data_IF_945418503560
#
_entry.id   IF_945418503560
#
_cell.length_a   1.000
_cell.length_b   1.000
_cell.length_c   1.000
_cell.angle_alpha   90.00
_cell.angle_beta   90.00
_cell.angle_gamma   90.00
#
_symmetry.space_group_name_H-M   'P 1'
#
loop_
_entity.id
_entity.type
_entity.pdbx_description
1 polymer ?
#
# COMPACT_ATOMS: atom_id res chain seq x y z
N UNK A 1 -19.33 -54.45 -33.39
CA UNK A 1 -18.74 -53.58 -33.43
C UNK A 1 -18.89 -51.93 -33.12
N UNK A 2 -20.04 -51.53 -33.38
CA UNK A 2 -20.93 -50.44 -32.58
C UNK A 2 -20.82 -50.73 -31.03
N UNK A 3 -20.70 -51.35 -30.16
CA UNK A 3 -20.95 -51.10 -28.97
C UNK A 3 -19.20 -50.94 -28.18
N UNK A 4 -18.38 -51.45 -28.95
CA UNK A 4 -16.93 -51.65 -28.19
C UNK A 4 -16.66 -50.09 -28.66
N UNK A 5 -16.86 -49.25 -29.18
CA UNK A 5 -16.44 -47.84 -29.81
C UNK A 5 -17.26 -46.83 -28.96
N UNK A 6 -18.16 -47.22 -28.48
CA UNK A 6 -19.48 -46.28 -27.61
C UNK A 6 -18.54 -46.63 -26.16
N UNK A 7 -18.43 -47.89 -25.74
CA UNK A 7 -17.37 -47.75 -24.59
C UNK A 7 -16.32 -47.06 -24.40
N UNK A 8 -15.33 -47.13 -25.18
CA UNK A 8 -14.43 -46.74 -25.42
C UNK A 8 -14.79 -44.84 -25.53
N UNK A 9 -15.53 -44.60 -26.21
CA UNK A 9 -15.65 -43.31 -25.65
C UNK A 9 -16.18 -42.77 -24.78
N UNK A 10 -17.23 -43.31 -24.13
CA UNK A 10 -17.27 -43.00 -22.60
C UNK A 10 -16.10 -43.49 -21.70
N UNK A 11 -15.47 -43.76 -21.53
CA UNK A 11 -14.20 -43.91 -20.80
C UNK A 11 -13.26 -43.11 -20.74
N UNK A 12 -12.87 -42.59 -21.88
CA UNK A 12 -12.19 -41.52 -22.08
C UNK A 12 -12.97 -39.49 -22.07
N UNK A 13 -14.21 -40.15 -22.16
CA UNK A 13 -14.94 -38.54 -21.49
C UNK A 13 -14.68 -38.64 -20.13
N UNK A 14 -14.80 -39.93 -19.66
CA UNK A 14 -14.87 -39.93 -18.05
C UNK A 14 -13.52 -39.67 -17.45
N UNK A 15 -12.59 -40.26 -18.05
CA UNK A 15 -10.97 -39.99 -17.78
C UNK A 15 -10.94 -38.31 -17.94
N UNK A 16 -10.85 -37.65 -19.19
CA UNK A 16 -11.61 -36.24 -19.47
C UNK A 16 -12.10 -35.38 -17.80
N UNK A 17 -12.74 -35.77 -17.90
CA UNK A 17 -13.89 -34.93 -16.72
C UNK A 17 -13.26 -35.00 -14.99
N UNK A 18 -12.26 -36.13 -14.80
CA UNK A 18 -11.44 -36.72 -13.79
C UNK A 18 -10.55 -35.66 -14.07
N UNK A 19 -9.50 -35.76 -14.70
CA UNK A 19 -8.35 -35.20 -14.78
C UNK A 19 -8.65 -33.66 -14.55
N UNK A 20 -9.52 -33.34 -15.43
CA UNK A 20 -10.05 -31.82 -15.15
C UNK A 20 -10.70 -31.04 -14.11
N UNK A 21 -11.79 -32.11 -13.08
CA UNK A 21 -12.34 -32.13 -11.51
C UNK A 21 -10.75 -32.65 -10.30
N UNK A 22 -9.81 -33.05 -10.81
CA UNK A 22 -8.46 -32.88 -9.82
C UNK A 22 -7.54 -31.65 -10.43
N UNK A 23 -7.56 -31.31 -11.34
CA UNK A 23 -6.62 -30.29 -11.87
C UNK A 23 -7.56 -29.08 -11.16
N UNK A 24 -9.02 -28.61 -11.53
CA UNK A 24 -9.63 -27.58 -10.64
C UNK A 24 -9.33 -27.99 -9.66
N UNK A 25 -9.79 -29.02 -8.76
CA UNK A 25 -9.46 -28.91 -7.37
C UNK A 25 -7.73 -28.55 -6.77
N UNK A 26 -6.70 -29.16 -7.75
CA UNK A 26 -5.54 -28.29 -7.61
C UNK A 26 -5.30 -26.79 -7.53
N UNK A 27 -5.74 -26.42 -8.75
CA UNK A 27 -6.30 -25.36 -8.91
C UNK A 27 -6.93 -24.48 -7.76
N UNK A 28 -7.92 -24.71 -7.28
CA UNK A 28 -8.41 -24.18 -5.91
C UNK A 28 -7.64 -23.71 -4.96
N UNK A 29 -7.68 -24.59 -4.65
CA UNK A 29 -6.23 -25.01 -3.10
C UNK A 29 -5.03 -24.56 -3.65
N UNK A 30 -3.95 -24.58 -4.94
CA UNK A 30 -3.03 -24.00 -4.60
C UNK A 30 -2.65 -22.45 -5.07
N UNK A 31 -4.23 -21.65 -5.97
CA UNK A 31 -4.09 -20.68 -6.31
C UNK A 31 -5.38 -19.44 -5.61
N UNK A 32 -5.66 -20.33 -4.70
CA UNK A 32 -6.49 -19.28 -3.48
C UNK A 32 -6.27 -19.29 -2.24
N UNK A 33 -5.47 -19.72 -1.74
CA UNK A 33 -5.25 -20.12 -0.61
C UNK A 33 -3.85 -18.90 -0.28
N UNK A 34 -3.66 -17.93 -0.18
CA UNK A 34 -2.88 -17.02 0.49
C UNK A 34 -2.80 -18.11 1.83
N UNK A 35 -1.30 -18.16 1.68
CA UNK A 35 -0.43 -18.67 3.06
C UNK A 35 -0.84 -17.99 4.24
N UNK A 36 -1.34 -18.24 4.94
CA UNK A 36 -1.70 -17.72 6.44
C UNK A 36 -0.55 -16.50 6.42
N UNK A 37 -0.79 -15.21 6.34
CA UNK A 37 0.80 -14.78 6.91
C UNK A 37 0.94 -14.80 8.57
N UNK A 38 2.20 -14.61 8.52
CA UNK A 38 2.82 -15.03 9.87
C UNK A 38 2.32 -14.24 11.19
N UNK A 39 1.99 -12.81 10.39
CA UNK A 39 1.60 -12.02 11.26
C UNK A 39 0.72 -10.71 10.98
N UNK A 40 -0.16 -9.83 11.70
CA UNK A 40 -0.49 -8.89 11.61
C UNK A 40 -0.22 -7.74 12.01
N UNK A 41 -0.75 -6.72 11.66
CA UNK A 41 -0.38 -4.96 11.85
C UNK A 41 -1.57 -4.77 12.61
N UNK A 42 -2.07 -4.21 14.04
CA UNK A 42 -2.86 -3.18 14.42
C UNK A 42 -2.53 -1.97 14.24
N UNK A 43 -3.26 -1.03 13.83
CA UNK A 43 -3.71 0.48 12.84
C UNK A 43 -4.18 1.27 13.93
N UNK A 44 -3.75 1.97 14.83
CA UNK A 44 -4.92 2.63 15.97
C UNK A 44 -5.71 1.67 16.44
N UNK A 45 -5.95 0.44 16.98
CA UNK A 45 -6.46 -0.27 17.22
C UNK A 45 -7.53 -1.62 15.89
N UNK A 46 -7.06 -1.61 14.74
CA UNK A 46 -7.48 -1.57 13.87
C UNK A 46 -6.93 -2.57 13.29
N UNK A 47 -6.91 -4.20 12.88
CA UNK A 47 -6.61 -5.49 12.73
C UNK A 47 -6.54 -5.65 11.28
N UNK A 48 -5.32 -5.47 10.47
CA UNK A 48 -4.47 -5.71 9.42
C UNK A 48 -3.90 -6.80 8.93
N UNK A 49 -4.54 -7.90 8.07
CA UNK A 49 -3.75 -8.74 8.25
C UNK A 49 -3.31 -9.23 6.97
N UNK A 50 -3.32 -8.63 5.75
CA UNK A 50 -3.03 -8.50 4.39
C UNK A 50 -2.73 -6.80 3.73
N UNK A 51 -3.72 -6.22 3.43
CA UNK A 51 -3.48 -4.91 3.17
C UNK A 51 -4.90 -4.45 3.61
N UNK A 52 -4.13 -2.88 3.84
CA UNK A 52 -5.81 -1.67 3.62
C UNK A 52 -5.38 -0.57 3.43
N UNK A 53 -6.20 0.44 3.16
CA UNK A 53 -6.22 1.86 2.04
C UNK A 53 -6.79 2.77 3.36
N UNK A 54 -6.84 4.03 2.66
CA UNK A 54 -7.95 4.92 3.49
C UNK A 54 -7.00 5.37 4.05
N UNK A 55 -6.15 5.40 4.59
CA UNK A 55 -5.49 6.47 6.04
C UNK A 55 -4.99 7.60 5.76
N UNK A 56 -5.30 8.80 6.31
CA UNK A 56 -4.54 9.59 6.29
C UNK A 56 -3.81 10.07 7.69
N UNK A 57 -2.89 10.78 7.38
CA UNK A 57 -1.23 10.88 7.95
C UNK A 57 -1.46 12.53 8.35
N UNK A 58 -1.89 12.51 9.11
CA UNK A 58 -1.95 14.46 8.79
C UNK A 58 -0.25 14.47 10.21
N UNK A 59 0.26 15.69 10.12
CA UNK A 59 1.22 16.65 11.18
C UNK A 59 1.39 16.19 12.86
N UNK A 60 -0.25 16.40 13.54
CA UNK A 60 -0.26 15.81 14.74
C UNK A 60 -0.98 14.48 15.09
N UNK A 61 -1.42 13.66 13.79
CA UNK A 61 -1.90 12.52 14.05
C UNK A 61 -1.35 11.21 13.95
N UNK A 62 0.04 10.82 13.96
CA UNK A 62 0.62 9.35 13.78
C UNK A 62 -0.18 8.18 13.29
N UNK A 63 0.34 7.51 12.46
CA UNK A 63 0.20 6.39 12.44
C UNK A 63 0.54 5.26 13.51
N UNK A 64 -0.25 4.79 14.75
CA UNK A 64 0.57 3.97 15.47
C UNK A 64 0.16 2.59 15.21
N UNK A 65 1.18 1.98 15.06
CA UNK A 65 1.07 0.10 14.39
C UNK A 65 1.56 -0.19 15.44
N UNK A 66 1.59 -1.56 15.60
CA UNK A 66 1.64 -2.90 16.54
C UNK A 66 1.61 -4.04 15.47
N UNK A 67 2.69 -4.50 15.35
CA UNK A 67 3.40 -5.81 14.17
C UNK A 67 3.51 -6.79 15.52
N UNK A 68 2.35 -7.87 14.98
CA UNK A 68 1.89 -9.19 16.06
C UNK A 68 1.97 -10.25 15.30
N UNK A 69 3.64 -10.70 15.70
CA UNK A 69 3.07 -12.42 15.20
C UNK A 69 2.57 -13.54 16.10
N UNK A 70 2.27 -14.25 14.86
CA UNK A 70 1.37 -15.85 15.25
C UNK A 70 2.11 -16.45 16.00
N UNK A 71 3.76 -16.91 15.71
CA UNK A 71 4.19 -17.86 16.37
C UNK A 71 5.04 -17.13 17.81
N UNK A 72 5.68 -17.71 18.61
CA UNK A 72 6.23 -17.05 19.64
C UNK A 72 7.48 -16.40 19.45
N UNK A 73 8.37 -17.22 18.26
CA UNK A 73 9.45 -16.98 18.45
C UNK A 73 9.33 -15.14 18.21
N UNK A 74 10.23 -14.43 18.92
CA UNK A 74 10.62 -13.18 18.40
C UNK A 74 11.37 -13.31 16.81
N UNK A 75 10.55 -12.30 16.64
CA UNK A 75 10.67 -12.09 14.60
C UNK A 75 11.22 -10.81 14.32
N UNK A 76 12.29 -10.32 13.65
CA UNK A 76 12.29 -8.77 12.99
C UNK A 76 11.40 -8.58 12.18
N UNK A 77 11.10 -7.39 11.73
CA UNK A 77 10.48 -6.81 10.61
C UNK A 77 10.95 -5.61 10.18
N UNK A 78 11.35 -5.72 8.88
CA UNK A 78 11.30 -3.88 7.94
C UNK A 78 10.14 -2.99 7.86
N UNK A 79 10.58 -2.21 8.01
CA UNK A 79 9.39 -1.09 7.29
C UNK A 79 10.06 0.11 6.40
N UNK A 80 8.94 0.18 5.46
CA UNK A 80 9.35 1.23 4.01
C UNK A 80 7.95 1.77 3.81
N UNK A 81 8.27 2.80 3.30
CA UNK A 81 7.05 3.76 2.80
C UNK A 81 7.51 4.15 0.78
N UNK A 82 6.92 3.68 0.71
CA UNK A 82 6.71 3.81 -1.10
C UNK A 82 5.61 4.48 -1.51
N UNK A 83 6.06 5.36 -2.74
CA UNK A 83 5.18 5.80 -3.52
C UNK A 83 3.87 4.56 -4.01
N UNK A 84 2.96 5.26 -4.10
CA UNK A 84 1.42 4.47 -4.77
C UNK A 84 1.41 4.18 -6.35
N UNK A 85 1.35 3.79 -7.03
CA UNK A 85 1.10 4.06 -8.69
C UNK A 85 0.04 4.38 -8.56
N UNK A 86 0.40 6.18 -9.33
CA UNK A 86 -1.16 6.62 -9.38
C UNK A 86 -0.73 7.88 -10.26
N UNK A 87 -1.74 8.36 -11.35
CA UNK A 87 -1.53 9.66 -12.50
C UNK A 87 -1.03 10.65 -11.85
N UNK A 88 -1.12 10.81 -10.52
CA UNK A 88 -0.78 12.73 -9.76
C UNK A 88 0.49 12.26 -10.74
N UNK A 89 0.31 14.17 -10.69
CA UNK A 89 2.36 14.64 -11.40
C UNK A 89 2.94 15.74 -10.42
N UNK A 90 4.00 16.11 -10.05
CA UNK A 90 4.51 17.08 -9.42
C UNK A 90 6.00 17.17 -10.71
N UNK A 91 6.42 18.77 -9.89
CA UNK A 91 7.04 19.17 -10.77
C UNK A 91 8.60 19.29 -9.61
N UNK A 92 9.52 19.06 -10.07
CA UNK A 92 10.93 19.54 -9.66
C UNK A 92 11.71 20.09 -10.51
N UNK A 93 12.20 21.26 -10.36
CA UNK A 93 12.69 22.17 -11.12
C UNK A 93 12.18 22.30 -12.44
N UNK A 94 10.77 22.59 -12.71
CA UNK A 94 10.07 22.25 -13.90
C UNK A 94 9.85 21.24 -14.49
N UNK A 95 10.89 19.73 -14.19
CA UNK A 95 10.38 18.85 -14.33
C UNK A 95 9.33 17.98 -14.43
N UNK A 96 8.69 17.11 -14.89
CA UNK A 96 7.80 16.42 -14.62
C UNK A 96 8.21 15.35 -13.93
N UNK A 97 7.58 14.89 -12.80
CA UNK A 97 7.49 13.79 -12.37
C UNK A 97 6.34 13.16 -11.88
N UNK A 98 6.17 11.78 -11.56
CA UNK A 98 4.58 11.17 -10.73
C UNK A 98 5.11 9.83 -10.02
N UNK A 99 3.99 9.29 -9.48
CA UNK A 99 3.95 8.10 -8.64
C UNK A 99 4.33 6.84 -9.35
N UNK A 100 5.19 6.27 -9.35
CA UNK A 100 5.56 5.01 -9.74
C UNK A 100 4.84 3.74 -9.38
N UNK A 101 4.67 4.03 -8.32
CA UNK A 101 4.07 2.26 -7.42
C UNK A 101 5.49 1.92 -6.50
N UNK A 102 6.69 2.31 -6.81
CA UNK A 102 8.47 1.88 -6.37
C UNK A 102 9.20 2.76 -5.96
N UNK A 103 8.97 3.72 -5.51
CA UNK A 103 9.54 4.90 -5.44
C UNK A 103 9.68 4.59 -4.08
N UNK A 104 11.04 4.94 -3.44
CA UNK A 104 11.32 4.98 -1.89
C UNK A 104 11.30 6.34 -0.93
N UNK A 105 10.41 6.44 -0.63
CA UNK A 105 9.97 7.78 0.50
C UNK A 105 10.16 7.58 2.09
N UNK A 106 10.85 6.56 2.16
CA UNK A 106 11.16 5.95 3.95
C UNK A 106 11.52 7.25 4.67
N UNK A 107 12.64 8.11 3.72
CA UNK A 107 13.29 8.91 4.50
C UNK A 107 12.25 10.14 4.61
N UNK A 108 11.49 10.48 3.86
CA UNK A 108 10.30 11.75 3.86
C UNK A 108 9.35 11.97 5.36
N UNK A 109 9.55 10.96 5.64
CA UNK A 109 8.80 10.37 6.96
C UNK A 109 9.38 10.14 8.39
N UNK A 110 9.07 10.47 9.24
CA UNK A 110 9.55 10.13 11.00
C UNK A 110 8.99 8.43 11.40
N UNK A 111 9.84 7.51 11.50
CA UNK A 111 9.52 6.50 11.85
C UNK A 111 10.16 5.77 13.10
N UNK A 112 9.66 5.88 14.06
CA UNK A 112 9.90 5.56 15.24
C UNK A 112 9.35 4.19 15.79
N UNK A 113 10.81 3.23 15.90
CA UNK A 113 10.10 1.87 16.72
C UNK A 113 10.63 1.57 17.81
N UNK A 114 9.91 0.92 18.29
CA UNK A 114 9.91 0.44 20.09
C UNK A 114 9.33 -0.62 20.15
N UNK A 115 10.27 -1.96 20.02
CA UNK A 115 10.20 -2.97 20.14
C UNK A 115 8.60 -3.56 18.94
N UNK A 116 8.00 -4.05 19.20
CA UNK A 116 7.34 -4.48 18.00
C UNK A 116 5.86 -3.12 18.12
N UNK A 117 6.05 -1.89 17.79
CA UNK A 117 5.23 -1.14 18.38
C UNK A 117 6.23 -0.03 17.48
N UNK A 118 6.15 0.50 16.55
CA UNK A 118 5.99 1.84 15.62
C UNK A 118 5.09 2.66 15.76
N UNK A 119 5.22 4.34 15.16
CA UNK A 119 4.50 5.21 14.77
C UNK A 119 5.48 5.84 13.33
N UNK A 120 4.00 6.07 12.43
CA UNK A 120 4.38 6.96 11.38
C UNK A 120 4.29 8.31 11.65
N UNK A 121 4.94 9.39 11.44
CA UNK A 121 4.65 10.38 11.36
C UNK A 121 4.89 11.20 10.30
N UNK A 122 4.28 12.71 9.59
CA UNK A 122 4.16 13.34 8.84
C UNK A 122 5.70 14.45 9.23
N UNK A 123 6.38 14.72 8.02
CA UNK A 123 7.08 16.34 8.33
C UNK A 123 6.03 17.26 7.89
N UNK A 124 5.08 16.75 7.51
CA UNK A 124 3.61 18.63 7.37
C UNK A 124 2.82 17.51 6.35
N UNK A 125 2.57 18.55 5.26
CA UNK A 125 1.47 18.74 4.26
C UNK A 125 2.15 17.88 3.11
N UNK A 126 1.31 17.20 1.81
CA UNK A 126 1.70 16.89 0.96
C UNK A 126 3.17 17.05 -0.08
N UNK A 127 3.37 18.63 0.00
CA UNK A 127 4.63 19.76 -0.33
C UNK A 127 5.65 19.16 0.25
N UNK A 128 5.48 19.51 1.74
CA UNK A 128 6.55 18.93 2.70
C UNK A 128 7.39 17.24 2.39
N UNK A 129 6.52 16.49 2.44
CA UNK A 129 6.96 15.28 1.98
C UNK A 129 7.64 15.54 0.78
N UNK A 130 6.82 16.12 -0.45
CA UNK A 130 7.86 15.92 -1.77
C UNK A 130 9.17 17.00 -1.68
N UNK A 131 9.10 17.70 -0.94
CA UNK A 131 10.32 18.83 -1.00
C UNK A 131 11.11 18.29 0.25
N UNK A 132 10.99 17.44 1.27
CA UNK A 132 12.06 16.22 2.11
C UNK A 132 12.75 15.32 0.40
N UNK A 133 11.92 15.04 0.00
CA UNK A 133 12.78 14.30 -1.15
C UNK A 133 13.47 14.68 -1.99
N UNK A 134 13.40 16.01 -1.96
CA UNK A 134 14.21 17.23 -3.10
C UNK A 134 14.60 18.38 -2.11
N UNK A 135 15.26 17.94 -1.77
CA UNK A 135 15.22 19.66 -0.26
C UNK A 135 15.87 20.43 -1.61
N UNK A 136 17.26 20.10 -2.35
CA UNK A 136 17.60 21.52 -2.82
C UNK A 136 16.77 21.95 -4.27
N UNK A 137 15.77 21.60 -4.27
CA UNK A 137 14.89 21.82 -5.55
C UNK A 137 13.90 22.51 -5.30
N UNK A 138 12.87 23.24 -6.34
CA UNK A 138 11.81 23.30 -5.37
C UNK A 138 10.96 22.86 -6.58
N UNK A 139 9.95 22.28 -5.53
CA UNK A 139 8.73 21.19 -5.53
C UNK A 139 7.63 22.48 -5.83
N UNK A 140 6.66 21.89 -7.02
CA UNK A 140 5.00 22.56 -6.97
C UNK A 140 4.81 21.37 -7.56
N UNK A 141 2.69 21.14 -7.38
CA UNK A 141 2.28 20.70 -8.43
C UNK A 141 0.52 21.44 -8.24
N UNK A 142 -0.07 21.09 -9.07
CA UNK A 142 -1.57 21.92 -9.42
C UNK A 142 -2.65 20.91 -7.98
N UNK A 143 -2.29 22.10 -6.58
CA UNK A 143 -3.37 21.47 -5.34
C UNK A 143 -4.88 20.89 -5.84
N UNK A 144 -5.38 21.61 -7.32
CA UNK A 144 -6.82 20.87 -7.32
C UNK A 144 -6.45 19.68 -8.44
N UNK A 145 -5.82 19.13 -8.47
CA UNK A 145 -5.09 17.39 -9.43
C UNK A 145 -4.65 16.65 -8.40
N UNK A 146 -4.54 17.28 -6.42
CA UNK A 146 -4.23 16.20 -5.87
C UNK A 146 -5.26 15.30 -5.60
N UNK A 147 -5.57 13.55 -6.16
CA UNK A 147 -6.48 12.55 -6.22
C UNK A 147 -6.71 12.59 -4.34
N UNK A 148 -7.85 12.39 -4.61
CA UNK A 148 -8.84 11.71 -3.04
C UNK A 148 -8.34 10.24 -3.02
N UNK A 149 -6.78 9.71 -2.72
CA UNK A 149 -6.58 8.42 -3.02
C UNK A 149 -5.41 8.39 -2.39
N UNK A 150 -4.49 7.17 -1.82
CA UNK A 150 -3.38 6.77 -1.29
C UNK A 150 -2.78 6.92 -2.13
N UNK A 151 -1.15 7.87 -1.90
CA UNK A 151 -0.46 8.28 -2.61
C UNK A 151 0.86 7.65 -2.13
N UNK A 152 0.63 7.08 -0.97
CA UNK A 152 2.12 6.20 -0.56
C UNK A 152 1.21 5.02 -0.16
N UNK A 153 2.33 4.17 0.24
CA UNK A 153 1.67 3.06 0.54
C UNK A 153 3.03 2.07 1.64
N UNK A 154 2.76 2.38 2.67
CA UNK A 154 3.50 1.93 4.22
C UNK A 154 3.65 -0.26 4.23
N UNK A 155 4.84 -0.47 4.00
CA UNK A 155 5.42 -1.94 3.43
C UNK A 155 6.05 -2.03 4.70
N UNK A 156 5.29 -3.25 4.96
CA UNK A 156 5.80 -4.07 6.43
C UNK A 156 6.21 -5.38 6.28
N UNK A 157 6.99 -6.14 6.43
CA UNK A 157 8.04 -7.46 5.60
C UNK A 157 8.36 -7.87 7.02
N UNK A 158 7.86 -8.82 7.38
CA UNK A 158 8.42 -10.10 8.10
C UNK A 158 9.93 -10.12 7.45
N UNK A 159 11.18 -10.47 8.55
CA UNK A 159 12.46 -10.82 7.85
C UNK A 159 12.55 -12.61 7.70
N UNK A 160 11.93 -13.12 8.61
CA UNK A 160 11.89 -14.73 9.02
C UNK A 160 11.32 -15.55 7.58
N UNK A 161 9.85 -14.67 7.17
CA UNK A 161 9.47 -15.57 5.87
C UNK A 161 8.93 -14.88 4.81
N UNK A 162 9.47 -13.41 4.59
CA UNK A 162 9.67 -12.96 3.67
C UNK A 162 7.71 -12.32 3.43
N UNK A 163 7.12 -12.54 4.28
CA UNK A 163 5.41 -12.10 4.61
C UNK A 163 5.35 -10.38 4.11
N UNK A 164 4.47 -10.11 3.28
CA UNK A 164 4.83 -8.27 3.50
C UNK A 164 2.90 -8.09 3.74
N UNK A 165 2.53 -6.91 4.53
CA UNK A 165 1.69 -5.95 4.86
C UNK A 165 1.65 -4.89 4.04
N UNK A 166 0.96 -4.44 3.17
CA UNK A 166 0.77 -3.00 2.51
C UNK A 166 -0.21 -2.28 3.25
N UNK A 167 -0.03 -1.24 3.36
CA UNK A 167 -1.04 -0.17 4.22
C UNK A 167 -0.80 1.19 3.28
N UNK A 168 -2.03 1.01 2.01
CA UNK A 168 -2.48 2.43 1.66
C UNK A 168 -2.60 4.08 2.66
N UNK A 169 -2.25 4.93 2.28
CA UNK A 169 -2.03 6.23 2.92
C UNK A 169 -1.88 7.34 2.36
N UNK A 170 -2.80 8.53 2.53
CA UNK A 170 -2.37 9.85 2.05
C UNK A 170 -1.75 11.07 2.67
N UNK A 171 -1.31 11.96 2.63
CA UNK A 171 -0.85 13.00 3.18
C UNK A 171 -2.07 14.24 3.07
N UNK A 172 -2.23 15.37 3.58
CA UNK A 172 -3.07 16.31 3.02
C UNK A 172 -2.53 17.42 2.37
N UNK A 173 -3.43 17.63 1.19
CA UNK A 173 -2.50 18.74 0.38
C UNK A 173 -2.70 20.14 1.52
N UNK A 174 -1.84 21.16 1.52
CA UNK A 174 -2.25 22.27 2.25
C UNK A 174 -3.30 23.10 1.80
N UNK A 175 -4.04 23.42 2.30
CA UNK A 175 -5.35 24.13 2.29
C UNK A 175 -4.91 25.57 2.10
N UNK A 176 -6.15 25.53 0.70
CA UNK A 176 -5.51 26.74 -0.06
C UNK A 176 -5.63 27.91 1.43
N UNK A 177 -4.49 29.09 1.34
CA UNK A 177 -4.80 29.95 1.75
C UNK A 177 -5.96 30.96 1.29
N UNK A 178 -6.78 31.24 1.89
CA UNK A 178 -7.98 32.63 1.75
C UNK A 178 -7.00 33.68 2.05
N UNK A 179 -6.82 34.27 0.98
CA UNK A 179 -6.03 35.91 1.65
C UNK A 179 -7.22 36.13 0.94
N UNK A 180 -7.79 36.88 2.05
CA UNK A 180 -8.55 37.64 1.46
C UNK A 180 -8.07 39.06 1.36
N UNK A 181 -7.97 39.84 0.88
CA UNK A 181 -7.34 40.59 0.24
C UNK A 181 -8.59 42.28 0.98
N UNK A 182 -7.97 42.93 1.31
CA UNK A 182 -9.22 43.47 1.94
C UNK A 182 -9.43 44.58 1.25
N UNK A 183 -10.85 44.65 0.15
CA UNK A 183 -11.47 45.25 0.02
C UNK A 183 -11.34 46.97 -0.35
N UNK A 184 -10.27 47.43 -0.66
CA UNK A 184 -9.96 49.09 -0.95
C UNK A 184 -11.75 49.23 -1.00
N UNK A 185 -11.93 50.16 -0.22
CA UNK A 185 -13.25 51.14 0.24
C UNK A 185 -12.74 51.81 -0.57
N UNK A 186 -13.07 52.96 -1.90
CA UNK A 186 -12.58 53.72 -2.02
C UNK A 186 -14.29 54.90 -1.99
N UNK A 187 -13.88 55.61 -0.95
CA UNK A 187 -14.82 56.49 -0.48
C UNK A 187 -14.49 58.11 -1.98
#
# INVERSE_FOLDING_TARGET
MKNSTIKIITYVVILLVAVFAVGFAVFITNGFTEKPKSFYVDINGNKVASSANGYLLEKDKPLKCKVKFLSSDKKNYTVQILSAKSDFTYFVDGKKCGFTGEEDFTDCFVITKTGDDFTVETVGNLISVLQSKNPDTKVNYNRKAVPDEDLFTLVITSESDKATIKIGFRVPSPEAEIVISPARLVI
#
